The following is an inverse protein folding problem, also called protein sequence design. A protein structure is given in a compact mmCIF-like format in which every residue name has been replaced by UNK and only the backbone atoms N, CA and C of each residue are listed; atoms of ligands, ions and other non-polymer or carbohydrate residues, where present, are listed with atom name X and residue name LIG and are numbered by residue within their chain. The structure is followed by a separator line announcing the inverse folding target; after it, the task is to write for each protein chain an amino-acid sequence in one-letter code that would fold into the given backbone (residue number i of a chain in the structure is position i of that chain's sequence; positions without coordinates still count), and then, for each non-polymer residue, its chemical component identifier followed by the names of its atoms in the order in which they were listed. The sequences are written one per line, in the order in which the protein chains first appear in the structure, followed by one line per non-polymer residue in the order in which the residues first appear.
data_IF_173234157257
#
_entry.id   IF_173234157257
#
_cell.length_a   1.000
_cell.length_b   1.000
_cell.length_c   1.000
_cell.angle_alpha   90.00
_cell.angle_beta   90.00
_cell.angle_gamma   90.00
#
_symmetry.space_group_name_H-M   'P 1'
#
loop_
_entity.id
_entity.type
_entity.pdbx_description
1 polymer ?
#
# COMPACT_ATOMS: atom_id res chain seq x y z
N UNK A 1 8.03 -22.27 5.73
CA UNK A 1 9.09 -22.66 5.65
C UNK A 1 9.00 -22.11 3.39
N UNK A 2 9.20 -21.39 3.12
CA UNK A 2 8.63 -20.47 1.72
C UNK A 2 9.75 -21.97 0.28
N UNK A 3 9.29 -22.50 -0.20
CA UNK A 3 10.13 -23.30 -0.92
C UNK A 3 11.35 -22.42 -2.42
N UNK A 4 11.81 -22.34 -2.31
CA UNK A 4 13.30 -21.93 -2.72
C UNK A 4 13.13 -21.85 -4.85
N UNK A 5 11.98 -22.69 -5.00
CA UNK A 5 12.00 -22.61 -6.57
C UNK A 5 10.55 -22.86 -7.15
N UNK A 6 9.28 -22.05 -6.28
CA UNK A 6 7.93 -21.50 -6.98
C UNK A 6 8.09 -20.44 -7.35
N UNK A 7 8.30 -19.88 -8.14
CA UNK A 7 7.64 -18.52 -8.94
C UNK A 7 6.25 -18.39 -9.18
N UNK A 8 4.99 -19.41 -8.75
CA UNK A 8 3.93 -18.94 -9.17
C UNK A 8 3.12 -18.38 -7.73
N UNK A 9 3.56 -17.94 -6.67
CA UNK A 9 2.67 -17.81 -5.43
C UNK A 9 3.11 -16.96 -4.53
N UNK A 10 4.10 -16.09 -5.37
CA UNK A 10 4.47 -14.90 -4.13
C UNK A 10 4.87 -13.37 -5.24
N UNK A 11 4.53 -13.24 -6.50
CA UNK A 11 4.58 -12.40 -7.04
C UNK A 11 3.87 -10.91 -6.72
N UNK A 12 3.11 -10.90 -5.97
CA UNK A 12 2.69 -9.55 -5.04
C UNK A 12 3.35 -9.46 -4.04
N UNK A 13 4.21 -10.13 -3.50
CA UNK A 13 5.65 -9.69 -2.61
C UNK A 13 6.05 -9.54 -3.12
N UNK A 14 7.11 -9.80 -4.10
CA UNK A 14 7.92 -9.70 -5.15
C UNK A 14 7.51 -8.17 -5.45
N UNK A 15 6.32 -7.99 -6.10
CA UNK A 15 6.47 -6.97 -7.48
C UNK A 15 6.41 -5.85 -5.59
N UNK A 16 6.26 -5.74 -4.32
CA UNK A 16 5.70 -4.62 -4.03
C UNK A 16 7.46 -4.86 -3.23
N UNK A 17 8.40 -5.63 -3.20
CA UNK A 17 9.72 -5.84 -2.53
C UNK A 17 10.69 -4.91 -4.03
N UNK A 18 10.39 -4.99 -4.99
CA UNK A 18 11.05 -4.29 -5.99
C UNK A 18 10.69 -2.85 -6.41
N UNK A 19 9.30 -2.08 -5.76
CA UNK A 19 9.16 -0.81 -5.70
C UNK A 19 9.55 -0.19 -4.74
N UNK A 20 9.85 -1.29 -3.13
CA UNK A 20 10.73 -0.58 -2.19
C UNK A 20 12.22 -0.49 -2.83
N UNK A 21 12.78 -1.43 -3.57
CA UNK A 21 14.12 -1.08 -3.56
C UNK A 21 14.48 -0.27 -4.81
N UNK A 22 13.20 -0.03 -5.76
CA UNK A 22 13.70 1.17 -6.50
C UNK A 22 13.79 2.41 -5.81
N UNK A 23 12.83 2.96 -4.95
CA UNK A 23 12.81 3.91 -4.33
C UNK A 23 14.06 4.42 -3.25
N UNK A 24 14.55 2.76 -2.89
CA UNK A 24 15.93 3.02 -1.72
C UNK A 24 16.70 3.06 -2.78
N UNK A 25 17.07 2.60 -4.26
CA UNK A 25 18.00 2.99 -4.68
C UNK A 25 18.31 4.35 -5.29
N UNK A 26 16.72 5.01 -5.30
CA UNK A 26 16.79 6.45 -6.03
C UNK A 26 17.32 7.29 -4.41
N UNK A 27 16.48 7.47 -3.50
CA UNK A 27 17.46 7.85 -2.37
C UNK A 27 18.83 7.40 -2.22
N UNK A 28 19.48 6.15 -1.93
CA UNK A 28 20.63 6.06 -2.52
C UNK A 28 21.42 7.20 -3.04
N UNK A 29 21.00 7.28 -4.34
CA UNK A 29 21.63 7.52 -5.43
C UNK A 29 21.96 9.70 -5.00
N UNK A 30 20.46 10.15 -4.51
CA UNK A 30 20.44 11.56 -4.50
C UNK A 30 20.84 11.83 -3.04
N UNK A 31 21.39 10.93 -1.97
CA UNK A 31 21.88 11.52 -1.20
C UNK A 31 22.56 10.08 -0.05
N UNK A 32 23.78 10.06 -0.96
CA UNK A 32 24.48 8.79 -0.64
C UNK A 32 24.81 8.85 0.85
N UNK A 33 25.08 10.04 1.34
CA UNK A 33 25.70 10.02 2.92
C UNK A 33 24.83 10.26 3.90
N UNK A 34 23.52 10.59 3.31
CA UNK A 34 22.05 10.80 4.31
C UNK A 34 20.82 9.83 4.15
N UNK A 35 21.25 8.85 3.20
CA UNK A 35 19.91 7.86 3.15
C UNK A 35 19.39 7.10 4.12
N UNK A 36 20.10 7.40 5.33
CA UNK A 36 19.95 6.87 6.37
C UNK A 36 18.82 7.87 7.16
N UNK A 37 19.23 8.94 6.83
CA UNK A 37 18.45 9.96 7.43
C UNK A 37 16.90 10.42 6.90
N UNK A 38 16.75 9.53 5.82
CA UNK A 38 15.45 9.70 4.77
C UNK A 38 14.86 8.64 4.58
N UNK A 39 15.32 7.45 5.74
CA UNK A 39 14.76 6.11 5.47
C UNK A 39 13.01 6.16 6.30
N UNK A 40 13.18 7.24 7.38
CA UNK A 40 11.91 7.46 8.10
C UNK A 40 10.63 7.89 7.23
N UNK A 41 11.13 8.80 6.25
CA UNK A 41 10.19 9.45 5.66
C UNK A 41 9.56 8.52 3.84
N UNK A 42 10.61 7.70 3.86
CA UNK A 42 10.51 6.81 2.68
C UNK A 42 9.32 5.74 3.76
N UNK A 43 9.31 5.42 4.46
CA UNK A 43 8.70 3.79 5.03
C UNK A 43 7.46 5.25 5.39
N UNK A 44 7.70 5.99 6.12
CA UNK A 44 6.24 7.29 5.82
C UNK A 44 5.20 6.82 4.76
N UNK A 45 5.82 7.42 3.54
CA UNK A 45 5.16 7.29 2.07
C UNK A 45 5.14 6.40 1.60
N UNK A 46 5.64 5.03 1.73
CA UNK A 46 5.14 3.67 1.40
C UNK A 46 4.01 3.25 2.14
N UNK A 47 3.91 3.48 3.46
CA UNK A 47 3.06 3.22 4.26
C UNK A 47 1.42 3.84 4.41
N UNK A 48 1.65 5.13 3.35
CA UNK A 48 0.62 6.28 3.56
C UNK A 48 -0.03 5.63 2.13
N UNK A 49 1.09 5.41 1.27
CA UNK A 49 0.58 5.23 -0.52
C UNK A 49 -0.98 4.13 -0.79
N UNK A 50 -1.60 4.40 -1.48
CA UNK A 50 -3.03 3.59 -1.67
C UNK A 50 -2.11 2.87 -2.75
N UNK A 51 -2.44 0.96 -2.30
CA UNK A 51 -2.20 0.00 -3.31
C UNK A 51 -3.38 0.11 -3.75
N UNK A 52 -2.75 -0.21 -5.62
CA UNK A 52 -3.80 -0.29 -6.13
C UNK A 52 -4.62 -1.22 -6.50
N UNK A 53 -4.17 -2.91 -6.25
CA UNK A 53 -4.89 -3.64 -5.99
C UNK A 53 -6.05 -3.96 -4.92
N UNK A 54 -5.47 -3.24 -3.91
CA UNK A 54 -6.77 -3.06 -2.45
C UNK A 54 -7.52 -1.97 -2.31
N UNK A 55 -7.12 -0.85 -2.76
CA UNK A 55 -7.36 0.64 -2.85
C UNK A 55 -7.18 0.81 -0.96
N UNK A 56 -6.35 0.54 -0.15
CA UNK A 56 -6.13 0.59 0.97
C UNK A 56 -3.96 1.03 1.47
N UNK A 57 -4.14 2.15 2.16
CA UNK A 57 -2.88 2.42 2.62
C UNK A 57 -2.41 1.53 3.64
N UNK A 58 -1.21 0.68 3.71
CA UNK A 58 -0.97 0.05 4.89
C UNK A 58 -1.63 0.32 6.37
N UNK A 59 -1.13 1.98 6.61
CA UNK A 59 -1.25 2.30 7.47
C UNK A 59 -3.00 2.60 8.18
N UNK A 60 -3.88 2.01 6.97
CA UNK A 60 -5.67 2.12 7.24
C UNK A 60 -5.84 0.70 7.25
N UNK A 61 -5.18 -0.22 6.25
CA UNK A 61 -5.51 -1.30 6.97
C UNK A 61 -4.70 -2.02 8.86
N UNK A 62 -3.99 -1.61 8.68
CA UNK A 62 -3.30 -1.98 10.42
C UNK A 62 -4.04 -1.57 11.49
N UNK A 63 -4.35 -0.05 10.82
CA UNK A 63 -4.74 0.92 12.10
C UNK A 63 -6.10 1.55 11.78
N UNK A 64 -6.85 1.38 10.70
CA UNK A 64 -7.91 1.57 10.52
C UNK A 64 -8.02 3.30 10.24
N UNK A 65 -6.89 3.68 10.21
CA UNK A 65 -6.60 5.34 10.26
C UNK A 65 -5.32 5.47 9.21
N UNK A 66 -5.23 6.65 8.85
CA UNK A 66 -4.19 7.11 8.12
C UNK A 66 -3.94 8.83 8.76
N UNK A 67 -2.57 8.71 8.93
CA UNK A 67 -1.84 9.75 9.89
C UNK A 67 -2.61 11.21 9.02
N UNK A 68 -2.18 12.14 9.97
CA UNK A 68 -2.75 13.33 9.40
C UNK A 68 -1.49 13.93 8.89
N UNK A 69 -1.78 13.83 7.77
CA UNK A 69 -0.42 15.06 6.77
C UNK A 69 -1.10 16.51 6.96
N UNK A 70 -0.31 17.46 6.20
CA UNK A 70 -0.53 19.01 6.29
C UNK A 70 -1.59 18.68 5.18
N UNK A 71 -1.45 18.10 4.14
CA UNK A 71 -2.62 18.30 2.87
C UNK A 71 -4.00 17.05 3.72
N UNK A 72 -3.69 16.42 4.26
CA UNK A 72 -5.24 15.64 4.82
C UNK A 72 -6.42 16.98 5.77
N UNK A 73 -7.28 16.83 4.74
CA UNK A 73 -8.49 18.02 4.85
C UNK A 73 -9.02 17.58 6.38
N UNK A 74 -9.26 18.84 7.58
CA UNK A 74 -9.84 18.55 8.95
C UNK A 74 -11.06 18.12 8.72
N UNK A 75 -10.83 16.82 9.59
CA UNK A 75 -11.97 15.87 9.78
C UNK A 75 -13.12 16.65 10.29
N UNK A 76 -14.26 16.87 9.36
CA UNK A 76 -15.36 18.01 9.74
C UNK A 76 -15.57 16.71 11.75
N UNK A 77 -16.09 17.55 12.38
CA UNK A 77 -16.38 17.08 13.72
C UNK A 77 -15.43 16.56 14.56
N UNK A 78 -13.91 16.97 14.53
CA UNK A 78 -13.09 16.68 15.32
C UNK A 78 -12.80 18.02 15.92
N UNK A 79 -13.96 18.63 16.86
CA UNK A 79 -13.86 19.90 17.56
C UNK A 79 -13.28 19.60 18.75
N UNK A 80 -12.25 19.96 19.53
CA UNK A 80 -11.69 20.20 20.92
C UNK A 80 -12.95 21.36 21.45
N UNK A 81 -14.17 21.42 21.18
CA UNK A 81 -14.85 21.96 22.02
C UNK A 81 -15.28 21.21 22.87
N UNK A 82 -15.61 22.35 23.89
CA UNK A 82 -16.03 22.06 25.35
C UNK A 82 -17.65 20.88 24.89
N UNK A 83 -18.36 20.90 24.18
CA UNK A 83 -19.64 19.95 23.69
C UNK A 83 -19.19 19.21 23.07
N UNK A 84 -17.75 19.06 21.94
CA UNK A 84 -17.63 17.81 21.31
C UNK A 84 -17.19 16.78 22.82
N UNK A 85 -15.95 17.40 23.77
CA UNK A 85 -15.88 16.77 24.51
C UNK A 85 -17.27 16.39 25.64
N UNK A 86 -17.70 17.12 25.73
CA UNK A 86 -19.52 16.62 26.74
C UNK A 86 -20.01 15.41 25.86
N UNK A 87 -20.07 15.58 24.81
CA UNK A 87 -20.74 14.68 24.00
C UNK A 87 -20.12 13.30 24.16
N UNK A 88 -18.43 13.10 24.14
CA UNK A 88 -17.74 11.99 23.96
C UNK A 88 -18.34 11.48 25.58
N UNK A 89 -17.99 12.13 26.34
CA UNK A 89 -18.19 11.85 27.89
C UNK A 89 -19.70 11.25 28.08
N UNK A 90 -20.64 11.44 27.81
CA UNK A 90 -22.08 11.47 28.16
C UNK A 90 -22.28 9.86 27.41
N UNK A 91 -21.46 9.68 26.07
CA UNK A 91 -21.50 8.22 26.02
C UNK A 91 -20.48 7.27 26.24
N UNK A 92 -19.85 7.42 27.26
CA UNK A 92 -19.10 6.17 28.62
C UNK A 92 -20.38 5.18 29.19
N UNK A 93 -21.17 4.87 28.74
CA UNK A 93 -21.87 4.13 29.27
C UNK A 93 -21.10 2.27 28.92
N UNK A 94 -21.12 1.51 29.70
CA UNK A 94 -20.97 0.22 29.55
C UNK A 94 -21.87 -0.57 27.74
N UNK A 95 -22.87 -0.05 27.79
CA UNK A 95 -23.93 -0.38 26.73
C UNK A 95 -22.82 0.68 25.28
N UNK A 96 -22.79 1.70 25.68
CA UNK A 96 -22.14 2.60 24.11
C UNK A 96 -20.62 1.96 24.28
N UNK A 97 -19.78 1.54 24.68
CA UNK A 97 -18.90 1.23 25.08
C UNK A 97 -18.68 -0.29 24.52
N UNK A 98 -19.76 -1.17 24.50
CA UNK A 98 -19.45 -2.55 24.09
C UNK A 98 -19.80 -2.67 22.72
N UNK A 99 -20.38 -1.61 21.91
CA UNK A 99 -21.61 -1.25 21.03
C UNK A 99 -20.29 -0.41 20.23
N UNK A 100 -19.57 0.62 20.90
CA UNK A 100 -18.48 0.98 19.65
C UNK A 100 -16.94 0.07 19.41
N UNK A 101 -17.05 -1.12 20.58
CA UNK A 101 -16.17 -2.38 20.40
C UNK A 101 -16.67 -2.84 19.23
N UNK A 102 -17.74 -3.52 19.55
CA UNK A 102 -18.72 -4.33 18.24
C UNK A 102 -18.78 -3.93 16.85
N UNK A 103 -18.80 -2.17 16.86
CA UNK A 103 -18.41 -1.45 15.63
C UNK A 103 -17.34 -1.46 14.64
N UNK A 104 -16.38 -1.47 15.80
CA UNK A 104 -15.00 -1.09 15.46
C UNK A 104 -14.25 -2.40 14.98
N UNK A 105 -14.69 -3.40 15.39
CA UNK A 105 -14.35 -4.75 15.46
C UNK A 105 -14.72 -5.43 14.03
N UNK A 106 -16.11 -4.81 13.61
CA UNK A 106 -16.61 -4.95 12.78
C UNK A 106 -16.42 -4.40 11.36
N UNK A 107 -16.12 -2.75 11.49
CA UNK A 107 -15.61 -2.47 10.75
C UNK A 107 -14.31 -3.38 9.93
N UNK A 108 -12.99 -3.21 11.03
CA UNK A 108 -11.34 -4.37 11.00
C UNK A 108 -11.87 -5.36 9.91
N UNK A 109 -12.93 -6.09 10.47
CA UNK A 109 -13.18 -7.61 9.86
C UNK A 109 -13.34 -7.19 8.25
N UNK A 110 -14.48 -6.03 7.98
CA UNK A 110 -14.28 -5.72 6.97
C UNK A 110 -13.74 -5.07 6.28
N UNK A 111 -12.46 -4.08 6.31
CA UNK A 111 -11.94 -3.51 5.91
C UNK A 111 -10.58 -5.07 5.22
N UNK A 112 -9.91 -5.56 6.21
CA UNK A 112 -9.47 -6.75 5.99
C UNK A 112 -10.34 -7.86 5.30
N UNK A 113 -11.11 -8.26 5.05
CA UNK A 113 -12.02 -9.18 3.60
C UNK A 113 -12.04 -8.59 2.50
N UNK A 114 -12.32 -7.25 2.68
CA UNK A 114 -11.91 -6.24 1.20
C UNK A 114 -10.82 -6.45 0.60
N UNK A 115 -9.38 -6.16 1.52
CA UNK A 115 -8.24 -6.43 1.01
C UNK A 115 -8.00 -7.56 0.73
N UNK A 116 -8.25 -8.74 1.61
CA UNK A 116 -8.43 -10.25 1.10
C UNK A 116 -8.38 -10.30 -0.24
N UNK A 117 -10.11 -10.28 -0.17
CA UNK A 117 -10.61 -10.32 -1.38
C UNK A 117 -9.85 -10.00 -2.60
N UNK A 118 -9.78 -8.68 -2.59
CA UNK A 118 -9.03 -7.92 -3.53
C UNK A 118 -7.48 -8.38 -3.77
N UNK A 119 -6.60 -9.01 -3.18
CA UNK A 119 -5.20 -9.38 -3.13
C UNK A 119 -5.32 -10.83 -3.84
N UNK A 120 -6.99 -11.58 -3.66
CA UNK A 120 -6.95 -12.98 -4.31
C UNK A 120 -7.40 -13.09 -5.55
N UNK A 121 -8.10 -11.88 -5.92
CA UNK A 121 -8.66 -11.24 -7.48
C UNK A 121 -7.27 -10.59 -8.42
N UNK A 122 -6.44 -10.09 -7.55
CA UNK A 122 -5.51 -9.93 -8.07
C UNK A 122 -4.26 -10.70 -8.53
N UNK A 123 -4.18 -11.73 -7.73
CA UNK A 123 -3.47 -13.39 -8.13
C UNK A 123 -4.16 -13.95 -8.67
N UNK A 124 -5.38 -13.74 -8.87
CA UNK A 124 -6.10 -14.96 -10.12
C UNK A 124 -5.41 -14.44 -11.13
N UNK A 125 -6.14 -12.90 -11.79
CA UNK A 125 -5.40 -11.80 -12.64
C UNK A 125 -4.42 -12.41 -13.58
N UNK A 126 -3.24 -12.21 -11.85
CA UNK A 126 -1.78 -12.37 -12.43
C UNK A 126 -1.35 -13.67 -12.96
N UNK A 127 -2.24 -14.99 -12.44
CA UNK A 127 -2.00 -16.10 -12.92
C UNK A 127 -2.18 -16.38 -13.78
N UNK A 128 -3.24 -15.66 -14.28
CA UNK A 128 -4.24 -15.90 -15.56
C UNK A 128 -3.48 -14.80 -16.96
N UNK A 129 -2.31 -13.89 -16.79
CA UNK A 129 -1.41 -13.24 -17.30
C UNK A 129 -0.52 -13.94 -17.69
N UNK A 130 0.16 -15.05 -16.79
CA UNK A 130 1.03 -15.38 -16.77
C UNK A 130 0.96 -16.69 -17.67
N UNK A 131 -0.50 -17.86 -17.45
CA UNK A 131 -1.29 -18.59 -18.46
C UNK A 131 -0.75 -18.40 -19.37
N UNK A 132 -1.38 -16.87 -20.04
CA UNK A 132 -1.60 -16.12 -21.50
C UNK A 132 -0.31 -16.45 -22.25
N UNK A 133 0.35 -15.92 -21.44
CA UNK A 133 2.41 -15.53 -22.20
C UNK A 133 2.57 -16.86 -21.93
N UNK A 134 2.60 -17.98 -21.28
CA UNK A 134 3.19 -18.66 -21.49
C UNK A 134 2.90 -19.98 -22.73
N UNK A 135 1.08 -19.34 -23.45
CA UNK A 135 0.32 -20.21 -24.04
C UNK A 135 1.25 -19.65 -25.33
N UNK A 136 1.45 -17.87 -25.59
CA UNK A 136 2.17 -17.49 -26.53
C UNK A 136 3.35 -17.51 -26.87
N UNK A 137 4.41 -17.80 -25.77
CA UNK A 137 5.65 -17.99 -26.11
C UNK A 137 5.95 -19.87 -26.20
N UNK A 138 4.78 -20.71 -26.03
CA UNK A 138 4.82 -21.82 -26.59
C UNK A 138 4.68 -21.97 -28.29
N UNK A 139 3.83 -20.60 -28.42
CA UNK A 139 3.62 -20.95 -30.15
C UNK A 139 5.25 -20.48 -30.69
N UNK A 140 6.01 -19.88 -30.44
CA UNK A 140 7.24 -19.27 -30.57
C UNK A 140 8.54 -20.16 -30.08
N UNK A 141 8.71 -21.17 -31.08
CA UNK A 141 9.97 -22.24 -30.48
C UNK A 141 11.33 -21.85 -30.68
N UNK A 142 12.07 -22.73 -30.03
CA UNK A 142 13.08 -22.26 -28.62
C UNK A 142 13.81 -21.14 -29.59
N UNK A 143 13.90 -19.54 -28.94
CA UNK A 143 14.74 -18.62 -29.47
C UNK A 143 15.15 -17.56 -28.55
N UNK A 144 16.03 -18.06 -27.70
CA UNK A 144 16.95 -16.98 -26.95
C UNK A 144 16.64 -15.76 -26.30
N UNK A 145 16.96 -15.88 -25.24
CA UNK A 145 16.87 -14.63 -24.16
C UNK A 145 17.01 -13.47 -24.27
N UNK A 146 15.95 -12.44 -24.31
CA UNK A 146 16.75 -11.05 -24.37
C UNK A 146 15.59 -10.40 -23.20
N UNK A 147 16.21 -9.87 -22.47
CA UNK A 147 15.80 -9.22 -20.99
C UNK A 147 15.85 -7.58 -21.76
N UNK A 148 14.17 -7.51 -21.71
CA UNK A 148 13.52 -6.16 -22.63
C UNK A 148 13.09 -5.15 -21.04
N UNK A 149 13.75 -4.60 -21.26
CA UNK A 149 13.56 -3.58 -20.06
C UNK A 149 12.27 -2.61 -20.67
N UNK A 150 11.42 -2.56 -20.40
CA UNK A 150 10.36 -1.56 -20.69
C UNK A 150 8.90 -1.42 -20.21
N UNK A 151 9.23 -0.56 -18.80
CA UNK A 151 8.55 0.28 -17.89
C UNK A 151 8.42 1.48 -17.54
N UNK A 152 9.80 2.02 -18.23
CA UNK A 152 10.60 3.57 -17.81
C UNK A 152 9.93 4.36 -17.97
N UNK A 153 8.29 4.79 -18.40
CA UNK A 153 7.60 5.69 -18.43
C UNK A 153 6.62 5.57 -17.07
N UNK A 154 6.44 5.01 -16.77
CA UNK A 154 5.77 4.93 -15.34
C UNK A 154 6.27 5.76 -14.12
N UNK A 155 7.06 5.37 -14.14
CA UNK A 155 7.94 6.06 -12.67
C UNK A 155 8.71 7.61 -12.43
N UNK A 156 8.17 7.97 -14.12
CA UNK A 156 8.78 9.68 -13.77
C UNK A 156 7.38 10.55 -13.76
N UNK A 157 6.40 9.71 -13.61
CA UNK A 157 5.27 10.58 -13.17
C UNK A 157 5.43 11.01 -11.67
N UNK A 158 5.77 10.01 -11.00
CA UNK A 158 5.22 9.79 -9.65
C UNK A 158 6.95 10.83 -8.75
N UNK A 159 7.69 10.56 -9.47
CA UNK A 159 9.00 11.81 -9.13
C UNK A 159 8.73 12.83 -9.23
N UNK A 160 8.05 13.18 -10.47
CA UNK A 160 7.06 15.04 -10.65
C UNK A 160 6.59 15.64 -9.84
N UNK A 161 5.79 14.55 -8.73
CA UNK A 161 5.02 14.80 -7.94
C UNK A 161 5.31 15.13 -6.85
N UNK A 162 6.58 14.80 -6.36
CA UNK A 162 7.67 15.41 -5.16
C UNK A 162 8.07 16.29 -5.38
N UNK A 163 8.74 16.64 -6.20
CA UNK A 163 9.65 17.78 -6.74
C UNK A 163 8.86 19.21 -7.26
N UNK A 164 7.83 19.37 -6.66
CA UNK A 164 7.13 20.45 -6.84
C UNK A 164 6.07 20.62 -5.19
N UNK A 165 6.30 20.27 -4.37
CA UNK A 165 6.05 20.10 -3.22
C UNK A 165 6.80 20.66 -1.76
N UNK A 166 7.75 21.62 -2.17
CA UNK A 166 8.67 21.66 -1.19
C UNK A 166 8.81 23.50 -1.84
N UNK A 167 8.40 24.31 -0.86
CA UNK A 167 8.83 25.82 -0.85
C UNK A 167 10.13 26.13 -0.20
#
# INVERSE_FOLDING_TARGET
MSTADHPQTDGQTERVNRVVEDILRSVCAEAPRRWSEVLPLVEFALNNAVNASTGFTPFNVNGLANPHVPLTPPRRGSGLSERGIADRLADISPIAVRKQVDDFVSLRVSVLCKVRDAMAASQDLQKEYADAQARDRGQEGPGVYAYSSQEDEHASGVLRGLTQAVP
#
